data_IF_479634489314
#
_entry.id   IF_479634489314
#
_cell.length_a   1.000
_cell.length_b   1.000
_cell.length_c   1.000
_cell.angle_alpha   90.00
_cell.angle_beta   90.00
_cell.angle_gamma   90.00
#
_symmetry.space_group_name_H-M   'P 1'
#
loop_
_entity.id
_entity.type
_entity.pdbx_description
1 polymer ?
#
# COMPACT_ATOMS: atom_id res chain seq x y z
N UNK A 1 6.84 16.28 -15.17
CA UNK A 1 7.12 16.43 -13.71
C UNK A 1 6.71 14.74 -13.43
N UNK A 2 7.99 13.96 -12.90
CA UNK A 2 7.49 12.76 -12.13
C UNK A 2 7.04 13.00 -10.89
N UNK A 3 5.63 12.56 -10.45
CA UNK A 3 5.30 12.35 -9.14
C UNK A 3 6.26 11.93 -7.68
N UNK A 4 6.25 12.39 -6.51
CA UNK A 4 6.79 11.74 -5.65
C UNK A 4 6.92 10.47 -5.19
N UNK A 5 7.93 10.13 -4.84
CA UNK A 5 7.83 8.53 -4.46
C UNK A 5 7.64 8.27 -3.49
N UNK A 6 6.93 7.43 -2.82
CA UNK A 6 5.98 6.90 -1.77
C UNK A 6 7.22 6.08 -1.46
N UNK A 7 6.83 5.83 0.09
CA UNK A 7 7.63 4.17 0.76
C UNK A 7 6.76 3.87 1.39
N UNK A 8 6.63 2.50 0.88
CA UNK A 8 5.83 1.84 1.62
C UNK A 8 6.28 0.70 2.88
N UNK A 9 5.68 0.73 4.16
CA UNK A 9 6.24 0.23 5.29
C UNK A 9 5.51 -1.14 5.64
N UNK A 10 5.53 -2.44 5.63
CA UNK A 10 5.06 -3.49 6.09
C UNK A 10 5.32 -3.57 7.71
N UNK A 11 4.32 -3.64 8.70
CA UNK A 11 4.41 -3.86 9.88
C UNK A 11 3.27 -5.21 10.26
N UNK A 12 4.14 -6.24 10.85
CA UNK A 12 3.37 -6.96 11.40
C UNK A 12 3.37 -6.43 13.31
N UNK A 13 1.98 -6.93 14.08
CA UNK A 13 2.15 -6.90 15.70
C UNK A 13 2.10 -8.16 15.73
N UNK A 14 3.48 -8.01 17.27
CA UNK A 14 4.05 -9.44 17.55
C UNK A 14 2.84 -9.46 18.77
N UNK A 15 2.85 -10.95 19.15
CA UNK A 15 2.29 -11.49 20.37
C UNK A 15 2.12 -10.32 21.46
N UNK A 16 3.07 -9.61 21.55
CA UNK A 16 3.37 -8.77 22.89
C UNK A 16 3.43 -7.10 22.49
N UNK A 17 1.69 -6.86 21.28
CA UNK A 17 1.73 -5.55 20.96
C UNK A 17 2.20 -5.11 20.38
N UNK A 18 3.60 -5.11 19.96
CA UNK A 18 4.78 -4.18 19.25
C UNK A 18 4.32 -4.54 18.22
N UNK A 19 4.86 -2.94 17.03
CA UNK A 19 4.98 -2.91 15.77
C UNK A 19 6.37 -3.54 14.98
N UNK A 20 6.48 -5.03 14.61
CA UNK A 20 7.55 -5.59 14.27
C UNK A 20 8.22 -4.75 13.08
N UNK A 21 8.64 -3.72 12.40
CA UNK A 21 9.13 -3.65 11.40
C UNK A 21 9.44 -5.05 10.27
N UNK A 22 8.96 -4.83 9.39
CA UNK A 22 9.20 -6.03 8.75
C UNK A 22 9.99 -5.79 7.34
N UNK A 23 10.48 -4.44 6.73
CA UNK A 23 11.11 -4.20 5.79
C UNK A 23 10.29 -2.58 5.21
N UNK A 24 10.57 -2.12 4.40
CA UNK A 24 10.68 -0.88 3.97
C UNK A 24 11.40 -0.97 1.94
N UNK A 25 10.58 -0.74 0.93
CA UNK A 25 10.97 -0.72 0.04
C UNK A 25 10.79 1.09 -0.65
N UNK A 26 11.91 1.72 -1.04
CA UNK A 26 11.49 2.75 -1.79
C UNK A 26 11.57 2.98 -3.14
N UNK A 27 9.99 3.55 -3.60
CA UNK A 27 9.52 3.38 -4.75
C UNK A 27 10.52 4.72 -5.15
N UNK A 28 11.55 4.10 -6.27
CA UNK A 28 11.69 5.03 -7.74
C UNK A 28 10.63 5.44 -8.32
N UNK A 29 10.67 6.46 -9.16
CA UNK A 29 9.85 6.80 -9.79
C UNK A 29 9.44 5.90 -11.01
N UNK A 30 8.21 5.34 -10.79
CA UNK A 30 7.62 4.35 -11.76
C UNK A 30 7.00 5.26 -12.97
N UNK A 31 7.70 4.80 -14.04
CA UNK A 31 6.47 4.84 -15.34
C UNK A 31 5.68 3.84 -15.57
N UNK A 32 4.81 4.50 -16.28
CA UNK A 32 3.59 3.66 -15.81
C UNK A 32 3.85 1.97 -16.52
N UNK A 33 3.38 1.28 -15.62
CA UNK A 33 3.97 0.02 -15.91
C UNK A 33 4.73 -1.20 -15.42
N UNK A 34 5.72 -0.21 -14.24
CA UNK A 34 6.29 -1.54 -13.22
C UNK A 34 6.09 -1.75 -11.83
N UNK A 35 6.39 -3.23 -11.35
CA UNK A 35 5.48 -4.09 -10.47
C UNK A 35 7.02 -3.84 -9.47
N UNK A 36 6.17 -2.83 -8.51
CA UNK A 36 6.94 -3.00 -7.01
C UNK A 36 7.36 -3.96 -6.30
N UNK A 37 8.02 -4.77 -5.31
CA UNK A 37 7.64 -5.97 -5.13
C UNK A 37 8.61 -5.80 -3.74
N UNK A 38 8.13 -5.26 -2.73
CA UNK A 38 8.54 -5.56 -1.33
C UNK A 38 8.71 -6.46 -0.36
N UNK A 39 10.04 -7.08 -0.51
CA UNK A 39 10.28 -8.02 0.21
C UNK A 39 10.88 -7.84 1.76
N UNK A 40 10.56 -8.78 2.64
CA UNK A 40 10.64 -8.06 4.28
C UNK A 40 10.77 -8.94 4.90
N UNK A 41 12.01 -9.19 6.09
CA UNK A 41 12.46 -10.44 6.86
C UNK A 41 11.94 -11.34 8.04
N UNK A 42 11.88 -11.99 8.23
CA UNK A 42 10.87 -13.64 8.24
C UNK A 42 10.54 -14.29 7.28
N UNK A 43 11.11 -13.25 6.06
CA UNK A 43 11.42 -13.58 4.74
C UNK A 43 10.71 -15.13 3.98
N UNK A 44 10.14 -14.03 3.05
CA UNK A 44 9.74 -14.96 1.33
C UNK A 44 8.08 -15.58 2.24
N UNK A 45 7.45 -15.52 3.30
CA UNK A 45 5.92 -16.17 3.31
C UNK A 45 4.84 -14.80 3.04
N UNK A 46 5.35 -13.45 3.63
CA UNK A 46 4.19 -12.50 2.95
C UNK A 46 4.78 -11.64 2.15
N UNK A 47 4.21 -11.41 1.04
CA UNK A 47 4.97 -10.33 0.21
C UNK A 47 3.62 -9.45 -0.34
N UNK A 48 3.82 -8.67 -0.52
CA UNK A 48 3.11 -7.11 -1.27
C UNK A 48 3.86 -6.85 -2.34
N UNK A 49 2.99 -6.53 -3.31
CA UNK A 49 3.12 -5.93 -4.64
C UNK A 49 2.27 -4.95 -4.78
N UNK A 50 2.58 -3.70 -5.11
CA UNK A 50 2.17 -2.29 -5.09
C UNK A 50 1.79 -1.88 -7.05
N UNK A 51 0.44 -1.64 -7.34
CA UNK A 51 0.32 -1.78 -8.81
C UNK A 51 -0.53 -0.43 -9.07
N UNK A 52 0.15 0.48 -9.89
CA UNK A 52 -0.55 1.93 -10.47
C UNK A 52 -2.00 0.98 -11.66
N UNK A 53 -2.87 1.05 -11.20
CA UNK A 53 -3.69 0.28 -12.42
C UNK A 53 -4.42 1.44 -13.32
N UNK A 54 -4.56 2.40 -12.80
CA UNK A 54 -4.77 3.66 -13.84
C UNK A 54 -4.25 5.01 -13.10
N UNK A 55 -4.15 5.86 -14.26
CA UNK A 55 -3.71 7.65 -13.60
C UNK A 55 -4.33 7.94 -14.85
N UNK A 56 -4.91 9.20 -14.34
CA UNK A 56 -5.74 10.78 -14.91
C UNK A 56 -5.17 11.58 -14.65
N UNK A 57 -4.72 12.47 -15.47
CA UNK A 57 -4.62 14.02 -15.32
C UNK A 57 -6.30 14.83 -15.11
N UNK A 58 -6.71 15.00 -14.24
CA UNK A 58 -7.84 16.12 -14.12
C UNK A 58 -8.03 17.31 -14.36
N UNK A 59 -6.72 17.80 -14.00
CA UNK A 59 -6.42 19.47 -14.50
C UNK A 59 -4.96 19.47 -14.06
N UNK A 60 -4.63 20.89 -14.54
CA UNK A 60 -2.97 20.92 -14.65
C UNK A 60 -2.42 21.15 -12.79
N UNK A 61 -3.74 21.06 -12.23
CA UNK A 61 -3.37 20.63 -10.28
C UNK A 61 -3.77 19.76 -9.75
N UNK A 62 -4.77 18.99 -10.24
CA UNK A 62 -5.86 17.74 -9.43
C UNK A 62 -5.32 16.43 -10.54
N UNK A 63 -4.93 15.43 -9.79
CA UNK A 63 -4.89 14.19 -10.42
C UNK A 63 -5.53 13.15 -10.26
N UNK A 64 -6.09 11.86 -10.50
CA UNK A 64 -6.89 10.73 -10.21
C UNK A 64 -6.01 9.73 -9.99
N UNK A 65 -5.60 8.74 -9.37
CA UNK A 65 -4.60 7.40 -9.60
C UNK A 65 -5.38 6.57 -8.63
N UNK A 66 -5.58 5.55 -9.13
CA UNK A 66 -6.23 4.18 -8.79
C UNK A 66 -4.67 2.93 -8.61
N UNK A 67 -4.71 2.10 -7.57
CA UNK A 67 -3.71 1.49 -7.02
C UNK A 67 -4.07 0.22 -6.81
N UNK A 68 -3.29 -0.78 -7.26
CA UNK A 68 -4.14 -2.18 -6.14
C UNK A 68 -2.54 -2.82 -5.85
N UNK A 69 -2.85 -3.32 -4.81
CA UNK A 69 -1.79 -3.83 -3.76
C UNK A 69 -2.70 -5.46 -3.55
N UNK A 70 -1.39 -6.42 -3.93
CA UNK A 70 -1.45 -7.25 -4.13
C UNK A 70 -0.43 -7.93 -2.70
N UNK A 71 -1.13 -8.90 -1.78
CA UNK A 71 -0.71 -9.36 -0.13
C UNK A 71 -0.95 -10.80 -0.52
N UNK A 72 0.47 -11.30 -0.74
CA UNK A 72 0.35 -13.20 -0.51
C UNK A 72 0.96 -13.72 0.63
N UNK A 73 -0.04 -14.49 1.10
CA UNK A 73 0.78 -15.11 2.25
C UNK A 73 1.27 -16.95 2.21
N UNK A 74 1.97 -16.81 2.34
CA UNK A 74 2.48 -18.63 1.98
C UNK A 74 2.55 -19.22 3.92
N UNK A 75 2.11 -18.85 4.80
CA UNK A 75 1.97 -19.22 5.77
C UNK A 75 1.12 -20.45 5.80
N UNK A 76 1.37 -21.45 6.61
CA UNK A 76 0.25 -22.42 6.86
C UNK A 76 -0.99 -21.59 8.09
N UNK A 77 -0.63 -20.38 8.44
CA UNK A 77 -1.78 -19.70 8.96
C UNK A 77 -2.12 -18.31 8.61
N UNK A 78 -3.47 -18.09 8.88
CA UNK A 78 -3.02 -16.40 8.66
C UNK A 78 -2.28 -15.69 9.11
N UNK A 79 -2.78 -14.64 8.47
CA UNK A 79 -1.47 -13.23 9.20
C UNK A 79 -2.17 -11.90 8.87
N UNK A 80 -2.23 -10.85 9.91
CA UNK A 80 -2.60 -9.83 9.82
C UNK A 80 -1.75 -8.81 9.62
N UNK A 81 -2.17 -8.25 8.62
CA UNK A 81 -0.78 -7.24 7.74
C UNK A 81 -0.99 -5.96 7.63
N UNK A 82 -0.26 -4.97 8.11
CA UNK A 82 -1.02 -3.40 8.10
C UNK A 82 -0.13 -2.80 6.64
N UNK A 83 -0.72 -2.03 6.03
CA UNK A 83 -0.27 -1.72 4.76
C UNK A 83 -0.59 -0.06 4.98
N UNK A 84 0.65 0.54 4.62
CA UNK A 84 0.87 2.13 4.97
C UNK A 84 0.83 2.54 3.78
N UNK A 85 0.20 3.57 3.53
CA UNK A 85 0.06 4.40 2.59
C UNK A 85 0.44 5.56 2.40
N UNK A 86 1.20 6.46 1.92
CA UNK A 86 1.55 7.65 2.53
C UNK A 86 1.09 8.46 0.69
N UNK A 87 0.40 9.75 1.01
CA UNK A 87 -0.19 10.74 0.17
C UNK A 87 0.00 12.03 0.01
N UNK A 88 -0.31 12.44 -1.18
CA UNK A 88 1.00 14.16 -0.85
C UNK A 88 -0.29 14.98 -1.32
N UNK A 89 -0.37 16.29 -1.14
CA UNK A 89 -0.96 17.38 -1.60
C UNK A 89 -2.16 17.42 -0.63
N UNK A 90 -3.40 18.02 -1.07
CA UNK A 90 -4.76 17.75 -0.71
C UNK A 90 -5.42 16.75 -1.19
N UNK A 91 -5.76 15.69 -0.68
CA UNK A 91 -6.40 14.51 -0.77
C UNK A 91 -6.99 13.61 -0.49
N UNK A 92 -7.89 12.82 -1.35
CA UNK A 92 -9.57 12.93 -0.87
C UNK A 92 -9.53 11.13 -1.68
N UNK A 93 -9.51 9.94 -0.63
CA UNK A 93 -10.30 8.74 -1.56
C UNK A 93 -11.58 8.66 -1.99
N UNK A 94 -11.68 8.44 -3.06
CA UNK A 94 -13.01 8.38 -3.90
C UNK A 94 -13.40 6.66 -3.50
N UNK A 95 -12.88 6.01 -3.91
CA UNK A 95 -13.29 4.90 -3.70
C UNK A 95 -12.26 3.64 -3.06
N UNK A 96 -12.56 2.63 -2.27
CA UNK A 96 -11.92 1.53 -1.80
C UNK A 96 -12.16 0.79 -1.56
N UNK A 97 -11.44 -0.55 -1.76
CA UNK A 97 -12.38 -2.24 -1.44
C UNK A 97 -12.29 -2.05 0.17
N UNK A 98 -11.33 -1.85 0.44
CA UNK A 98 -11.36 -2.05 2.20
C UNK A 98 -11.03 -0.75 3.00
N UNK A 99 -11.50 -1.07 4.33
CA UNK A 99 -11.79 0.15 5.35
C UNK A 99 -10.13 0.83 5.91
N UNK A 100 -10.00 1.55 5.95
CA UNK A 100 -8.86 2.66 6.11
C UNK A 100 -8.88 3.18 6.83
N UNK A 101 -8.13 3.70 7.90
CA UNK A 101 -7.76 4.20 8.79
C UNK A 101 -6.77 5.42 8.55
N UNK A 102 -7.18 6.77 8.45
CA UNK A 102 -6.30 8.23 8.32
C UNK A 102 -5.47 8.48 9.67
N UNK A 103 -4.37 7.83 9.88
CA UNK A 103 -3.32 7.53 11.34
C UNK A 103 -2.52 9.55 11.37
N UNK A 104 -2.48 10.03 9.54
CA UNK A 104 -1.97 11.32 10.20
C UNK A 104 -2.91 12.15 9.33
N UNK A 105 -2.11 13.28 8.82
CA UNK A 105 -2.45 14.60 7.58
C UNK A 105 -2.25 13.40 6.40
N UNK A 106 -1.43 12.94 6.17
CA UNK A 106 -0.62 12.23 4.69
C UNK A 106 -0.45 10.84 4.77
N UNK A 107 -1.01 9.82 6.15
CA UNK A 107 -0.96 9.07 5.59
C UNK A 107 -1.93 7.90 5.81
N UNK A 108 -2.29 6.92 5.45
CA UNK A 108 -3.08 6.29 5.31
C UNK A 108 -2.95 4.83 5.90
N UNK A 109 -3.55 4.09 6.75
CA UNK A 109 -3.46 2.14 6.78
C UNK A 109 -4.20 1.20 6.79
N UNK A 110 -4.34 0.30 5.73
CA UNK A 110 -4.67 -0.80 5.62
C UNK A 110 -4.43 -2.25 6.54
N UNK A 111 -6.01 -2.33 7.57
CA UNK A 111 -5.39 -3.75 8.08
C UNK A 111 -6.45 -4.72 7.99
N UNK A 112 -5.89 -5.59 7.44
CA UNK A 112 -6.38 -7.03 6.29
C UNK A 112 -5.88 -8.01 7.36
N UNK A 113 -6.69 -9.24 7.15
CA UNK A 113 -6.35 -10.47 6.99
C UNK A 113 -5.64 -11.32 5.85
N UNK A 114 -4.99 -11.38 6.36
CA UNK A 114 -4.42 -12.48 5.09
C UNK A 114 -4.66 -14.32 4.91
N UNK A 115 -5.48 -14.72 4.89
CA UNK A 115 -5.41 -16.06 4.67
C UNK A 115 -4.37 -16.44 4.86
N UNK A 116 -4.02 -18.20 5.08
CA UNK A 116 -3.06 -19.00 5.22
C UNK A 116 -3.03 -19.57 3.67
N UNK A 117 -2.10 -20.08 3.11
CA UNK A 117 -1.69 -20.38 1.57
C UNK A 117 -2.71 -19.00 0.73
N UNK A 118 -2.88 -17.80 0.84
CA UNK A 118 -3.85 -17.19 0.19
C UNK A 118 -3.04 -15.49 0.05
N UNK A 119 -4.31 -14.85 -0.84
CA UNK A 119 -4.28 -13.58 -1.07
C UNK A 119 -4.85 -12.72 -0.62
N UNK A 120 -4.51 -11.52 -0.74
CA UNK A 120 -5.66 -10.34 -0.20
C UNK A 120 -5.42 -9.48 -1.23
N UNK A 121 -6.18 -8.99 -1.89
CA UNK A 121 -6.02 -7.73 -2.88
C UNK A 121 -7.00 -6.34 -2.33
N UNK A 122 -6.21 -5.15 -1.98
CA UNK A 122 -6.38 -3.99 -1.56
C UNK A 122 -6.36 -3.06 -2.98
N UNK A 123 -7.94 -2.29 -3.41
CA UNK A 123 -7.62 -1.49 -4.39
C UNK A 123 -8.53 0.15 -3.98
N UNK A 124 -7.50 0.79 -4.11
CA UNK A 124 -8.27 1.78 -3.85
C UNK A 124 -8.12 3.11 -4.61
N UNK A 125 -9.21 4.25 -4.90
CA UNK A 125 -8.86 5.69 -5.58
C UNK A 125 -8.27 6.58 -5.20
N UNK A 126 -7.50 7.26 -5.67
CA UNK A 126 -6.80 8.53 -4.94
C UNK A 126 -7.02 9.57 -5.74
N UNK A 127 -7.69 10.80 -5.47
CA UNK A 127 -7.40 11.91 -6.06
C UNK A 127 -6.58 13.02 -4.60
N UNK A 128 -5.51 13.87 -6.10
CA UNK A 128 -4.16 14.45 -5.56
C UNK A 128 -4.79 15.71 -5.93
N UNK A 129 -4.52 16.83 -5.07
CA UNK A 129 -4.69 18.26 -5.57
C UNK A 129 -3.08 19.15 -5.01
N UNK A 130 -2.77 20.15 -5.66
CA UNK A 130 -1.46 20.44 -5.59
C UNK A 130 -1.62 22.05 -5.96
#
# INVERSE_FOLDING_TARGET
MPLPAGVVRVYKTDSGGALQFLGEDSIKHTPIGEEVRVATGSAFDITATRNQTQYQRISNNVERVSYEILINNSKAEPENVTVVEHLYGDWEILESSDEYVKTNAFTIEFRVAVPANGTKIITYTVENRF
#
